data_IF_752981488999
#
_entry.id   IF_752981488999
#
_cell.length_a   1.000
_cell.length_b   1.000
_cell.length_c   1.000
_cell.angle_alpha   90.00
_cell.angle_beta   90.00
_cell.angle_gamma   90.00
#
_symmetry.space_group_name_H-M   'P 1'
#
loop_
_entity.id
_entity.type
_entity.pdbx_description
1 polymer ?
#
# COMPACT_ATOMS: atom_id res chain seq x y z
N UNK A 1 5.50 -21.65 12.74
CA UNK A 1 5.03 -21.12 12.79
C UNK A 1 6.30 -20.05 11.02
N UNK A 2 7.29 -20.52 11.98
CA UNK A 2 8.10 -19.54 10.69
C UNK A 2 8.56 -19.91 9.47
N UNK A 3 8.73 -21.67 9.19
CA UNK A 3 8.15 -22.03 8.08
C UNK A 3 7.22 -22.03 7.45
N UNK A 4 6.00 -21.60 8.14
CA UNK A 4 4.57 -21.66 7.32
C UNK A 4 4.88 -20.22 6.81
N UNK A 5 5.31 -18.95 7.58
CA UNK A 5 5.44 -17.63 6.99
C UNK A 5 6.27 -17.96 5.74
N UNK A 6 7.80 -18.83 5.85
CA UNK A 6 8.56 -18.82 4.44
C UNK A 6 7.96 -19.24 3.34
N UNK A 7 7.36 -19.99 3.37
CA UNK A 7 6.50 -20.76 2.34
C UNK A 7 5.44 -19.72 1.55
N UNK A 8 4.70 -19.01 2.62
CA UNK A 8 3.51 -18.14 2.32
C UNK A 8 4.45 -16.72 1.40
N UNK A 9 5.52 -16.44 1.95
CA UNK A 9 6.56 -15.39 1.37
C UNK A 9 7.24 -15.53 -0.10
N UNK A 10 7.23 -17.02 -0.02
CA UNK A 10 8.34 -17.77 -1.31
C UNK A 10 6.47 -17.51 -2.20
N UNK A 11 5.52 -18.01 -2.06
CA UNK A 11 4.50 -17.98 -2.87
C UNK A 11 3.89 -16.84 -3.34
N UNK A 12 3.99 -15.95 -2.62
CA UNK A 12 3.47 -13.99 -3.05
C UNK A 12 4.69 -13.71 -3.61
N UNK A 13 6.11 -14.03 -3.53
CA UNK A 13 6.76 -13.77 -4.42
C UNK A 13 6.76 -14.27 -6.05
N UNK A 14 6.58 -15.81 -6.51
CA UNK A 14 6.02 -16.30 -7.35
C UNK A 14 4.69 -15.59 -8.11
N UNK A 15 3.78 -14.99 -7.28
CA UNK A 15 2.64 -14.63 -7.59
C UNK A 15 3.04 -13.20 -8.04
N UNK A 16 4.21 -12.27 -7.46
CA UNK A 16 4.33 -11.03 -7.85
C UNK A 16 4.03 -10.50 -7.22
N UNK A 17 3.50 -10.86 -6.22
CA UNK A 17 3.27 -9.69 -5.37
C UNK A 17 4.02 -8.19 -4.60
N UNK A 18 5.46 -8.43 -4.18
CA UNK A 18 6.48 -7.81 -4.37
C UNK A 18 7.22 -7.28 -5.42
N UNK A 19 6.85 -7.10 -6.86
CA UNK A 19 6.83 -6.51 -7.76
C UNK A 19 6.72 -4.87 -7.96
N UNK A 20 7.69 -4.70 -8.34
CA UNK A 20 7.70 -2.92 -8.41
C UNK A 20 7.53 -2.42 -10.04
N UNK A 21 6.95 -1.40 -10.37
CA UNK A 21 7.28 -0.95 -11.53
C UNK A 21 8.73 -0.23 -11.91
N UNK A 22 8.70 -0.34 -13.20
CA UNK A 22 9.66 0.84 -13.19
C UNK A 22 10.24 2.27 -12.26
N UNK A 23 11.45 2.78 -12.14
CA UNK A 23 11.43 3.42 -11.06
C UNK A 23 11.58 5.08 -11.55
N UNK A 24 10.68 4.97 -12.92
CA UNK A 24 10.22 5.72 -13.17
C UNK A 24 9.03 6.37 -13.36
N UNK A 25 7.97 4.75 -13.34
CA UNK A 25 6.56 4.89 -12.74
C UNK A 25 6.52 4.91 -11.31
N UNK A 26 7.49 4.17 -10.70
CA UNK A 26 7.52 4.77 -9.00
C UNK A 26 7.58 6.16 -9.01
N UNK A 27 8.40 6.76 -9.43
CA UNK A 27 8.16 8.29 -9.03
C UNK A 27 7.30 8.70 -9.17
N UNK A 28 6.71 8.58 -10.94
CA UNK A 28 5.15 8.85 -11.05
C UNK A 28 4.20 9.20 -9.54
N UNK A 29 4.37 7.19 -8.99
CA UNK A 29 3.13 6.77 -8.02
C UNK A 29 3.39 7.88 -6.58
N UNK A 30 4.89 7.85 -6.60
CA UNK A 30 5.12 8.54 -5.20
C UNK A 30 4.55 10.23 -5.17
N UNK A 31 5.31 10.46 -6.67
CA UNK A 31 4.86 12.41 -6.46
C UNK A 31 3.17 12.21 -6.35
N UNK A 32 2.62 11.69 -6.72
CA UNK A 32 0.91 11.77 -7.41
C UNK A 32 0.43 11.57 -5.60
N UNK A 33 1.29 10.21 -4.79
CA UNK A 33 1.16 10.20 -3.18
C UNK A 33 0.65 11.27 -2.45
N UNK A 34 2.08 12.09 -2.56
CA UNK A 34 2.66 13.14 -1.71
C UNK A 34 1.91 14.62 -2.07
N UNK A 35 1.56 14.97 -3.54
CA UNK A 35 1.14 16.00 -4.31
C UNK A 35 -0.12 15.75 -3.98
N UNK A 36 -1.23 14.67 -3.79
CA UNK A 36 -2.68 14.71 -4.09
C UNK A 36 -3.08 14.23 -1.95
N UNK A 37 -2.57 13.16 -2.08
CA UNK A 37 -2.79 12.48 -1.02
C UNK A 37 -2.75 13.20 0.46
N UNK A 38 -1.09 13.08 0.36
CA UNK A 38 -0.43 13.35 1.65
C UNK A 38 -1.04 14.50 2.30
N UNK A 39 -0.92 16.15 1.73
CA UNK A 39 -2.33 16.95 2.20
C UNK A 39 -3.20 17.15 3.22
N UNK A 40 -3.99 15.96 2.61
CA UNK A 40 -4.84 15.83 3.21
C UNK A 40 -5.06 14.39 4.19
N UNK A 41 -4.10 13.47 4.46
CA UNK A 41 -3.76 12.54 5.46
C UNK A 41 -2.31 12.78 5.45
N UNK A 42 -1.51 13.25 6.59
CA UNK A 42 -0.53 13.06 6.19
C UNK A 42 0.27 11.92 7.83
N UNK A 43 -0.02 10.85 7.17
CA UNK A 43 0.72 9.42 7.77
C UNK A 43 2.05 8.97 7.85
N UNK A 44 2.39 9.46 6.57
CA UNK A 44 3.54 9.07 6.19
C UNK A 44 4.59 10.40 6.56
N UNK A 45 6.13 10.91 7.35
CA UNK A 45 6.87 11.50 7.34
C UNK A 45 7.72 11.45 5.33
N UNK A 46 7.65 12.49 5.25
CA UNK A 46 7.73 12.60 3.48
C UNK A 46 9.55 12.55 3.46
N UNK A 47 10.38 13.35 4.23
CA UNK A 47 11.91 12.94 4.21
C UNK A 47 12.34 11.46 4.35
N UNK A 48 11.84 10.42 5.84
CA UNK A 48 12.26 9.56 5.99
C UNK A 48 11.88 8.16 4.89
N UNK A 49 10.43 8.65 4.29
CA UNK A 49 10.21 8.02 3.19
C UNK A 49 10.47 7.86 2.13
N UNK A 50 11.37 9.17 1.70
CA UNK A 50 11.82 9.67 0.71
C UNK A 50 13.13 8.47 0.31
N UNK A 51 14.49 8.76 1.89
CA UNK A 51 15.38 8.24 2.05
C UNK A 51 15.17 6.86 1.96
N UNK A 52 14.50 5.78 2.65
CA UNK A 52 13.36 4.43 2.44
C UNK A 52 13.42 4.21 1.34
N UNK A 53 12.95 5.08 0.19
CA UNK A 53 12.55 4.43 -1.12
C UNK A 53 14.01 4.52 -1.79
N UNK A 54 14.58 5.42 -1.44
CA UNK A 54 16.10 5.59 -2.01
C UNK A 54 16.95 4.30 -1.94
N UNK A 55 17.13 3.57 -0.56
CA UNK A 55 17.64 2.98 -0.15
C UNK A 55 17.08 1.61 -0.10
N UNK A 56 15.76 1.61 -0.79
CA UNK A 56 14.90 -0.06 -1.30
C UNK A 56 14.34 -0.35 -0.16
N UNK A 57 14.14 0.31 1.36
CA UNK A 57 14.04 0.26 2.64
C UNK A 57 12.44 0.02 3.07
N UNK A 58 11.65 0.64 2.25
CA UNK A 58 10.37 0.61 2.58
C UNK A 58 9.45 -0.93 2.32
N UNK A 59 8.79 -0.90 3.53
CA UNK A 59 8.28 -1.89 3.66
C UNK A 59 7.66 -2.37 2.24
N UNK A 60 7.41 -3.73 1.73
CA UNK A 60 6.74 -4.26 0.28
C UNK A 60 4.84 -4.48 1.11
N UNK A 61 4.46 -4.39 2.11
CA UNK A 61 2.94 -3.88 2.58
C UNK A 61 2.37 -2.33 1.87
N UNK A 62 3.57 -1.69 2.80
CA UNK A 62 3.65 0.14 2.58
C UNK A 62 3.71 0.55 1.08
N UNK A 63 4.69 0.05 0.39
CA UNK A 63 5.30 -0.07 -0.95
C UNK A 63 3.62 -0.05 -1.77
N UNK A 64 3.23 -0.95 -1.70
CA UNK A 64 2.19 -1.41 -2.66
C UNK A 64 0.87 -0.53 -2.37
N UNK A 65 0.66 -0.51 -1.37
CA UNK A 65 -0.48 0.28 -0.80
C UNK A 65 0.12 2.00 -0.80
N UNK A 66 1.11 2.65 -0.86
CA UNK A 66 1.49 4.00 -1.80
C UNK A 66 1.38 3.97 -2.86
N UNK A 67 1.46 2.67 -4.19
CA UNK A 67 1.21 2.79 -5.24
C UNK A 67 -0.22 2.98 -5.45
N UNK A 68 -1.11 2.05 -4.78
CA UNK A 68 -2.39 1.86 -5.27
C UNK A 68 -2.91 3.30 -4.75
N UNK A 69 -2.41 4.28 -4.17
CA UNK A 69 -3.28 5.54 -3.99
C UNK A 69 -2.58 6.77 -5.02
N UNK A 70 -0.98 6.05 -5.16
CA UNK A 70 -0.40 6.65 -6.31
C UNK A 70 -1.22 6.70 -7.88
N UNK A 71 -1.44 5.75 -8.10
CA UNK A 71 -1.92 5.62 -9.47
C UNK A 71 -3.60 6.34 -9.44
N UNK A 72 -3.91 5.75 -8.19
CA UNK A 72 -5.48 6.09 -8.22
C UNK A 72 -5.72 8.16 -8.60
N UNK A 73 -4.80 8.64 -8.29
CA UNK A 73 -4.64 10.29 -7.83
C UNK A 73 -3.58 11.10 -8.88
N UNK A 74 -2.88 9.85 -9.67
CA UNK A 74 -1.66 11.08 -10.72
C UNK A 74 -2.47 10.80 -11.67
N UNK A 75 -1.87 12.27 -12.51
CA UNK A 75 -2.63 12.68 -13.32
C UNK A 75 -3.12 11.92 -14.79
N UNK A 76 -4.01 11.95 -16.02
CA UNK A 76 -3.92 11.28 -16.72
C UNK A 76 -2.86 11.28 -17.91
N UNK A 77 -1.97 12.68 -18.00
CA UNK A 77 -1.13 13.17 -18.73
C UNK A 77 0.34 11.93 -18.00
N UNK A 78 -0.25 11.98 -16.34
CA UNK A 78 1.52 11.40 -15.62
C UNK A 78 1.00 9.46 -16.26
N UNK A 79 -0.31 9.20 -15.95
CA UNK A 79 -0.82 7.42 -16.02
C UNK A 79 -0.70 7.43 -17.72
N UNK A 80 -0.84 8.07 -18.59
CA UNK A 80 -0.14 7.61 -20.04
C UNK A 80 1.21 7.10 -19.82
N UNK A 81 2.39 7.78 -19.15
CA UNK A 81 3.32 7.49 -18.79
C UNK A 81 3.86 6.19 -17.85
N UNK A 82 2.81 5.70 -17.80
CA UNK A 82 2.97 4.46 -16.54
C UNK A 82 2.93 2.70 -17.44
N UNK A 83 2.42 2.83 -18.83
CA UNK A 83 2.40 1.86 -19.42
C UNK A 83 1.16 0.96 -19.40
N UNK A 84 0.37 1.30 -17.62
CA UNK A 84 -0.98 0.71 -17.42
C UNK A 84 -1.78 0.70 -18.25
N UNK A 85 -2.48 0.25 -19.06
CA UNK A 85 -3.76 0.50 -20.01
C UNK A 85 -5.01 0.94 -19.66
N UNK A 86 -5.49 0.38 -18.67
CA UNK A 86 -6.23 0.80 -17.63
C UNK A 86 -6.18 1.22 -16.27
N UNK A 87 -6.56 2.34 -15.64
CA UNK A 87 -6.20 2.71 -14.39
C UNK A 87 -6.89 1.85 -13.52
N UNK A 88 -7.79 1.48 -13.60
CA UNK A 88 -9.13 0.21 -12.34
C UNK A 88 -8.28 -0.75 -12.23
N UNK A 89 -8.05 -1.55 -13.63
CA UNK A 89 -7.03 -2.80 -13.33
C UNK A 89 -5.69 -2.55 -12.62
N UNK A 90 -4.56 -1.07 -12.77
CA UNK A 90 -3.29 -0.80 -12.18
C UNK A 90 -3.82 -0.75 -10.90
N UNK A 91 -5.13 -0.03 -10.25
CA UNK A 91 -5.24 0.25 -8.75
C UNK A 91 -5.53 -0.81 -8.16
N UNK A 92 -6.49 -1.85 -9.22
CA UNK A 92 -6.37 -3.29 -8.78
C UNK A 92 -5.56 -3.95 -8.31
N UNK A 93 -4.27 -3.87 -9.24
CA UNK A 93 -3.25 -5.02 -9.01
C UNK A 93 -2.55 -4.63 -7.81
N UNK A 94 -2.15 -3.18 -7.47
CA UNK A 94 -1.22 -2.57 -6.26
C UNK A 94 -2.73 -3.06 -4.97
N UNK A 95 -3.57 -2.78 -4.55
CA UNK A 95 -4.55 -3.17 -3.58
C UNK A 95 -4.68 -4.45 -3.55
N UNK A 96 -4.62 -5.46 -4.65
CA UNK A 96 -4.63 -6.95 -4.40
C UNK A 96 -3.22 -7.33 -3.80
N UNK A 97 -1.86 -6.88 -4.40
CA UNK A 97 -0.94 -7.59 -3.63
C UNK A 97 -0.54 -6.76 -2.48
N UNK A 98 -1.05 -5.64 -1.55
CA UNK A 98 -0.80 -4.93 -0.75
C UNK A 98 -1.80 -5.80 0.59
N UNK A 99 -2.96 -6.19 -0.31
CA UNK A 99 -3.54 -7.18 0.53
C UNK A 99 -2.97 -8.88 0.79
N UNK A 100 -2.72 -8.86 -0.12
CA UNK A 100 -1.80 -10.44 -0.18
C UNK A 100 -0.89 -10.40 1.32
N UNK A 101 0.12 -9.19 0.76
CA UNK A 101 1.22 -9.49 1.92
C UNK A 101 0.23 -8.88 3.13
N UNK A 102 -0.24 -8.10 3.42
CA UNK A 102 -1.55 -8.14 4.87
C UNK A 102 -1.74 -9.41 5.15
N UNK A 103 -2.67 -10.07 4.85
CA UNK A 103 -2.97 -11.34 4.76
C UNK A 103 -1.88 -12.29 5.22
N UNK A 104 -0.80 -12.45 4.41
CA UNK A 104 0.17 -13.34 4.92
C UNK A 104 0.76 -12.38 6.25
N UNK A 105 0.33 -11.87 7.02
CA UNK A 105 1.05 -11.04 8.52
C UNK A 105 2.51 -11.20 7.71
N UNK A 106 3.31 -10.59 6.95
CA UNK A 106 4.33 -10.31 6.77
C UNK A 106 4.79 -9.28 7.40
N UNK A 107 4.61 -8.05 7.90
CA UNK A 107 4.84 -6.66 8.21
C UNK A 107 4.88 -7.24 10.08
N UNK A 108 5.96 -6.65 10.47
CA UNK A 108 5.72 -7.01 11.54
C UNK A 108 5.36 -5.28 12.55
N UNK A 109 5.88 -4.56 11.78
CA UNK A 109 5.89 -3.17 12.19
C UNK A 109 4.62 -2.38 12.35
N UNK A 110 4.12 -2.23 13.62
CA UNK A 110 2.52 -1.82 13.65
C UNK A 110 2.48 -0.82 13.10
N UNK A 111 2.91 0.47 12.69
CA UNK A 111 3.12 1.81 12.74
C UNK A 111 2.74 1.72 11.11
N UNK A 112 3.63 1.05 10.21
CA UNK A 112 3.70 0.59 8.81
C UNK A 112 2.69 -0.07 8.42
N UNK A 113 2.00 -0.81 9.12
CA UNK A 113 0.57 -1.72 9.13
C UNK A 113 -0.54 -0.86 9.36
N UNK A 114 -0.67 0.41 10.33
CA UNK A 114 -1.86 1.04 10.63
C UNK A 114 -1.76 2.13 9.30
N UNK A 115 -0.48 2.79 8.68
CA UNK A 115 -0.29 3.27 7.98
C UNK A 115 -0.87 2.56 6.19
N UNK A 116 -0.31 1.42 6.23
CA UNK A 116 -0.91 0.70 5.05
C UNK A 116 -2.16 0.36 5.03
N UNK A 117 -3.06 -0.12 6.24
CA UNK A 117 -4.72 -0.37 6.22
C UNK A 117 -4.86 1.11 5.93
N UNK A 118 -4.95 2.47 6.81
CA UNK A 118 -5.90 3.48 6.25
C UNK A 118 -5.20 4.08 4.91
N UNK A 119 -4.25 3.40 4.31
CA UNK A 119 -3.97 3.63 2.73
C UNK A 119 -5.18 2.64 1.90
N UNK A 120 -5.06 1.53 2.30
CA UNK A 120 -6.22 0.01 1.78
C UNK A 120 -7.75 0.72 1.71
N UNK A 121 -8.43 1.45 2.85
CA UNK A 121 -9.64 1.98 3.21
C UNK A 121 -10.03 2.74 2.38
N UNK A 122 -9.31 3.26 0.77
CA UNK A 122 -9.44 3.79 -0.11
C UNK A 122 -10.10 3.33 -0.92
N UNK A 123 -10.12 2.09 -1.17
CA UNK A 123 -10.66 1.12 -1.98
C UNK A 123 -12.61 0.97 -1.92
N UNK A 124 -12.86 0.96 -2.72
CA UNK A 124 -14.62 1.46 -2.68
C UNK A 124 -15.00 0.05 -2.74
N UNK A 125 -14.40 -1.55 -3.37
CA UNK A 125 -15.16 -2.37 -3.42
C UNK A 125 -15.82 -2.30 -4.63
N UNK A 126 -15.98 -3.50 -4.63
CA UNK A 126 -17.33 -4.10 -5.34
C UNK A 126 -18.38 -4.51 -4.48
N UNK A 127 -20.01 -4.64 -4.92
CA UNK A 127 -20.80 -4.99 -3.75
C UNK A 127 -20.82 -6.43 -3.40
N UNK A 128 -19.74 -7.79 -4.07
CA UNK A 128 -19.42 -8.36 -3.42
C UNK A 128 -18.42 -8.40 -2.60
N UNK A 129 -17.60 -7.98 -2.51
CA UNK A 129 -16.22 -7.71 -1.76
C UNK A 129 -16.32 -7.14 -0.27
N UNK A 130 -15.59 -8.32 0.53
CA UNK A 130 -16.15 -7.85 2.18
C UNK A 130 -14.83 -6.73 2.51
N UNK A 131 -14.01 -6.53 1.47
CA UNK A 131 -12.77 -5.91 2.21
C UNK A 131 -12.94 -4.13 1.49
N UNK A 132 -14.35 -3.66 2.38
CA UNK A 132 -14.67 -2.35 1.83
C UNK A 132 -13.97 -1.05 2.57
N UNK A 133 -13.81 0.16 2.53
CA UNK A 133 -13.36 0.95 2.81
C UNK A 133 -13.93 0.73 4.81
N UNK A 134 -15.02 0.24 5.45
CA UNK A 134 -15.47 0.22 6.29
C UNK A 134 -14.89 -0.80 7.41
N UNK A 135 -14.33 -2.16 6.27
CA UNK A 135 -13.50 -3.16 6.84
C UNK A 135 -12.10 -2.78 7.08
N UNK A 136 -11.48 -1.90 6.17
CA UNK A 136 -10.31 -2.03 6.19
C UNK A 136 -9.83 -0.38 7.44
N UNK A 137 -10.92 0.34 7.92
CA UNK A 137 -10.84 1.16 8.94
C UNK A 137 -10.75 0.53 10.15
N UNK A 138 -12.03 -0.65 10.04
CA UNK A 138 -12.43 -1.48 11.77
C UNK A 138 -11.28 -1.59 11.77
N UNK A 139 -10.44 -2.73 10.64
CA UNK A 139 -9.16 -3.46 10.90
C UNK A 139 -7.95 -2.56 11.71
N UNK A 140 -7.50 -1.08 11.07
CA UNK A 140 -6.55 -0.24 11.57
C UNK A 140 -7.05 0.28 12.62
N UNK A 141 -8.34 0.58 12.91
CA UNK A 141 -8.99 1.34 14.62
C UNK A 141 -8.46 0.79 15.36
N UNK A 142 -8.75 -1.01 15.06
CA UNK A 142 -8.54 -2.46 16.33
C UNK A 142 -7.57 -2.61 16.57
N UNK A 143 -6.40 -2.22 15.49
CA UNK A 143 -4.85 -2.53 16.08
C UNK A 143 -4.60 -1.25 16.61
N UNK A 144 -4.36 0.18 16.24
CA UNK A 144 -4.44 1.30 16.60
C UNK A 144 -4.55 1.16 18.39
N UNK A 145 -5.81 1.01 18.42
CA UNK A 145 -6.33 0.23 20.35
C UNK A 145 -5.70 -0.53 20.61
N UNK A 146 -5.50 -2.08 20.35
CA UNK A 146 -4.78 -2.77 20.87
C UNK A 146 -3.46 -2.72 20.92
N UNK A 147 -2.52 -1.86 20.31
CA UNK A 147 -1.15 -1.38 20.24
C UNK A 147 -1.21 0.28 21.07
N UNK A 148 -1.90 0.76 21.84
CA UNK A 148 -1.92 1.78 22.54
C UNK A 148 -1.36 2.87 21.78
N UNK A 149 -1.68 3.31 20.69
CA UNK A 149 -1.38 4.49 19.82
C UNK A 149 -1.75 5.44 19.76
N UNK A 150 -3.20 5.76 20.81
CA UNK A 150 -3.78 6.33 21.33
C UNK A 150 -3.40 7.37 22.41
N UNK A 151 -2.39 6.55 23.08
CA UNK A 151 -1.68 7.41 24.16
C UNK A 151 -0.68 7.56 24.23
N UNK A 152 0.25 7.70 22.46
CA UNK A 152 1.26 7.85 22.32
C UNK A 152 1.80 9.22 22.03
#
# INVERSE_FOLDING_TARGET
>A
MRAHKARLEERLAHEGAFLVPSDTVCAILLKAYFTWFHPCFPILDRAATYESYVHRAVSPLLRQAMYFIGISLCTDAAFGGTGFDDRYQAKFLFYRRAKAIYDADLESNVIVKLQSLLLLSFWRGGPSEESDTRFWLSIAINLAQKRGVHVM
#
